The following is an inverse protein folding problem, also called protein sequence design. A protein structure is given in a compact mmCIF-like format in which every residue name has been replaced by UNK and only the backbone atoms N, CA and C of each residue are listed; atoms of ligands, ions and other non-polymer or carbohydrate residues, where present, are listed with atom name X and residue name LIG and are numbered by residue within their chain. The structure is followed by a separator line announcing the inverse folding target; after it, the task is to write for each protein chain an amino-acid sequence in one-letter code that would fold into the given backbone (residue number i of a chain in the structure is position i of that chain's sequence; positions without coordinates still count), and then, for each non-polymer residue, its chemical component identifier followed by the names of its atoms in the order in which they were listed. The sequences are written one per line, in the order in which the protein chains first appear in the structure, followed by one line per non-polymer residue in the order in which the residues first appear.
data_IF_442534388582
#
_entry.id   IF_442534388582
#
_cell.length_a   1.000
_cell.length_b   1.000
_cell.length_c   1.000
_cell.angle_alpha   90.00
_cell.angle_beta   90.00
_cell.angle_gamma   90.00
#
_symmetry.space_group_name_H-M   'P 1'
#
loop_
_entity.id
_entity.type
_entity.pdbx_description
1 polymer ?
#
# COMPACT_ATOMS: atom_id res chain seq x y z
N UNK A 1 -23.19 -31.07 -4.61
CA UNK A 1 -23.34 -30.30 -5.64
C UNK A 1 -22.76 -29.02 -5.52
N UNK A 2 -22.06 -28.29 -6.14
CA UNK A 2 -22.16 -26.91 -6.49
C UNK A 2 -20.16 -26.22 -6.22
N UNK A 3 -19.19 -26.64 -6.76
CA UNK A 3 -18.43 -26.28 -6.75
C UNK A 3 -18.28 -24.98 -6.71
N UNK A 4 -17.79 -23.74 -6.96
CA UNK A 4 -17.53 -22.96 -7.27
C UNK A 4 -16.19 -22.21 -7.73
N UNK A 5 -15.84 -21.82 -9.15
CA UNK A 5 -14.66 -22.14 -9.45
C UNK A 5 -13.80 -20.95 -8.84
N UNK A 6 -12.34 -20.39 -9.08
CA UNK A 6 -11.27 -19.94 -8.89
C UNK A 6 -11.49 -18.70 -10.17
N UNK A 7 -12.15 -17.84 -9.92
CA UNK A 7 -11.90 -17.29 -11.23
C UNK A 7 -10.35 -16.35 -11.58
N UNK A 8 -10.06 -16.63 -12.95
CA UNK A 8 -8.58 -16.92 -13.16
C UNK A 8 -8.46 -15.07 -13.71
N UNK A 9 -7.78 -14.45 -12.93
CA UNK A 9 -7.07 -13.04 -12.83
C UNK A 9 -6.86 -13.41 -15.16
N UNK A 10 -7.70 -12.83 -15.99
CA UNK A 10 -7.05 -12.52 -17.38
C UNK A 10 -6.56 -11.84 -17.32
N UNK A 11 -5.11 -11.93 -17.28
CA UNK A 11 -4.15 -10.71 -17.86
C UNK A 11 -4.12 -10.26 -19.26
N UNK A 12 -4.92 -9.63 -20.03
CA UNK A 12 -4.69 -9.03 -21.46
C UNK A 12 -3.62 -8.42 -21.57
N UNK A 13 -2.54 -9.37 -22.51
CA UNK A 13 -1.34 -8.56 -22.91
C UNK A 13 -1.45 -8.51 -24.01
N UNK A 14 -1.86 -7.10 -24.73
CA UNK A 14 -1.78 -6.49 -26.27
C UNK A 14 -0.67 -5.92 -26.48
N UNK A 15 -0.21 -6.97 -27.35
CA UNK A 15 0.92 -6.59 -27.67
C UNK A 15 0.50 -6.25 -29.48
N UNK A 16 1.26 -5.03 -29.58
CA UNK A 16 1.39 -3.98 -30.72
C UNK A 16 2.53 -2.75 -30.85
N UNK A 17 2.76 -2.87 -32.12
CA UNK A 17 4.65 -2.42 -32.13
C UNK A 17 4.84 -0.92 -32.49
N UNK A 18 6.02 -0.30 -32.31
CA UNK A 18 6.79 0.57 -33.14
C UNK A 18 5.96 2.08 -33.30
N UNK A 19 6.45 3.11 -32.51
CA UNK A 19 7.22 4.05 -32.87
C UNK A 19 7.75 4.90 -31.75
N UNK A 20 9.09 6.00 -31.37
CA UNK A 20 9.79 6.50 -30.99
C UNK A 20 9.29 7.09 -29.28
N UNK A 21 7.73 7.23 -29.26
CA UNK A 21 6.91 7.74 -27.81
C UNK A 21 6.98 6.30 -26.71
N UNK A 22 7.73 5.35 -27.49
CA UNK A 22 7.56 3.97 -26.40
C UNK A 22 8.11 3.98 -24.93
N UNK A 23 8.80 4.82 -24.68
CA UNK A 23 9.65 4.79 -23.22
C UNK A 23 8.95 4.85 -22.25
N UNK A 24 7.74 5.95 -22.20
CA UNK A 24 6.73 6.36 -21.38
C UNK A 24 5.36 5.63 -20.68
N UNK A 25 5.20 4.63 -22.03
CA UNK A 25 4.19 3.55 -22.04
C UNK A 25 4.03 2.36 -21.17
N UNK A 26 5.59 1.94 -21.80
CA UNK A 26 5.72 0.96 -20.70
C UNK A 26 5.91 0.56 -19.21
N UNK A 27 5.56 2.01 -18.87
CA UNK A 27 5.46 1.80 -17.40
C UNK A 27 4.47 2.79 -16.57
N UNK A 28 3.21 2.11 -17.49
CA UNK A 28 1.59 2.54 -16.97
C UNK A 28 0.90 0.94 -16.98
N UNK A 29 0.21 0.55 -15.62
CA UNK A 29 -0.66 -0.33 -14.98
C UNK A 29 -2.24 0.03 -14.78
N UNK A 30 -3.30 -0.62 -15.41
CA UNK A 30 -4.28 -0.18 -15.32
C UNK A 30 -4.95 -1.43 -14.55
N UNK A 31 -5.76 -1.48 -13.21
CA UNK A 31 -6.10 -2.36 -12.27
C UNK A 31 -7.53 -2.19 -12.49
N UNK A 32 -8.30 -2.63 -12.48
CA UNK A 32 -9.76 -2.64 -12.04
C UNK A 32 -10.27 -2.77 -10.58
N UNK A 33 -10.29 -1.64 -9.95
CA UNK A 33 -10.63 -1.47 -8.56
C UNK A 33 -12.72 -1.45 -8.80
N UNK A 34 -13.09 -1.22 -7.58
CA UNK A 34 -14.40 -1.41 -7.17
C UNK A 34 -15.12 -0.12 -7.66
N UNK A 35 -14.46 0.50 -7.56
CA UNK A 35 -15.03 2.35 -7.97
C UNK A 35 -14.44 2.33 -9.14
N UNK A 36 -14.09 1.60 -10.15
CA UNK A 36 -12.98 1.66 -11.84
C UNK A 36 -11.98 1.64 -12.08
N UNK A 37 -11.60 2.05 -13.31
CA UNK A 37 -9.88 1.65 -13.39
C UNK A 37 -9.25 2.83 -13.11
N UNK A 38 -8.16 2.31 -12.22
CA UNK A 38 -6.89 3.17 -11.93
C UNK A 38 -5.60 2.41 -12.65
N UNK A 39 -5.15 4.20 -12.80
CA UNK A 39 -3.65 4.21 -13.91
C UNK A 39 -2.78 3.93 -12.97
N UNK A 40 -1.77 3.22 -12.84
CA UNK A 40 -0.46 3.00 -11.96
C UNK A 40 0.62 3.33 -12.71
N UNK A 41 1.36 4.53 -12.63
CA UNK A 41 2.85 4.23 -12.51
C UNK A 41 3.65 3.38 -12.36
N UNK A 42 4.90 2.76 -13.22
CA UNK A 42 5.53 1.44 -12.24
C UNK A 42 7.03 2.36 -11.69
N UNK A 43 6.77 3.56 -12.46
CA UNK A 43 8.20 4.26 -12.04
C UNK A 43 8.77 4.15 -10.56
N UNK A 44 9.49 3.50 -10.08
CA UNK A 44 9.61 3.65 -8.57
C UNK A 44 9.18 2.31 -7.70
N UNK A 45 8.37 1.43 -8.70
CA UNK A 45 7.76 0.60 -7.53
C UNK A 45 8.97 -0.46 -6.83
N UNK A 46 10.03 -0.84 -7.50
CA UNK A 46 10.75 -1.79 -6.71
C UNK A 46 11.59 -1.09 -5.77
N UNK A 47 11.92 0.02 -6.16
CA UNK A 47 12.38 0.86 -5.18
C UNK A 47 11.66 1.29 -3.48
N UNK A 48 10.68 1.77 -4.00
CA UNK A 48 9.55 1.79 -2.78
C UNK A 48 9.63 0.52 -2.14
N UNK A 49 9.77 -0.48 -3.08
CA UNK A 49 9.42 -2.00 -2.04
C UNK A 49 10.61 -2.60 -1.62
N UNK A 50 11.57 -2.03 -1.92
CA UNK A 50 12.92 -2.66 -0.69
C UNK A 50 12.68 -1.29 0.63
N UNK A 51 12.81 -2.49 1.33
CA UNK A 51 12.88 -2.34 3.01
C UNK A 51 13.46 -3.05 3.90
N UNK A 52 14.47 -2.71 3.12
CA UNK A 52 15.76 -3.35 3.71
C UNK A 52 16.88 -2.02 4.75
N UNK A 53 16.91 -3.13 6.19
CA UNK A 53 17.82 -1.73 6.87
C UNK A 53 18.79 -2.71 7.03
N UNK A 54 19.99 -2.01 6.84
CA UNK A 54 21.31 -2.68 6.92
C UNK A 54 21.51 -3.03 8.43
N UNK A 55 22.00 -4.36 9.17
CA UNK A 55 22.35 -4.60 10.06
C UNK A 55 23.16 -3.46 11.30
N UNK A 56 24.46 -3.46 10.47
CA UNK A 56 25.09 -2.16 11.07
C UNK A 56 24.52 -1.17 11.34
N UNK A 57 23.35 -0.63 10.61
CA UNK A 57 22.64 1.01 10.84
C UNK A 57 21.72 0.75 12.16
N UNK A 58 21.10 -0.63 12.40
CA UNK A 58 20.33 -1.11 13.19
C UNK A 58 21.45 -0.99 14.84
N UNK A 59 23.19 -1.97 14.74
CA UNK A 59 23.64 -2.43 15.59
C UNK A 59 24.10 -0.71 16.34
N UNK A 60 24.04 -0.21 15.21
CA UNK A 60 25.04 1.62 15.56
C UNK A 60 23.78 2.10 16.22
N UNK A 61 22.59 1.81 16.02
CA UNK A 61 21.26 2.63 17.05
C UNK A 61 21.36 1.78 18.10
N UNK A 62 21.35 0.45 18.23
CA UNK A 62 21.74 0.28 19.59
C UNK A 62 22.67 0.25 20.26
N UNK A 63 23.76 0.18 19.96
CA UNK A 63 24.92 1.49 20.60
C UNK A 63 25.06 2.37 21.38
N UNK A 64 23.57 3.34 20.83
CA UNK A 64 23.84 4.25 20.77
C UNK A 64 23.56 4.95 22.56
N UNK A 65 24.11 6.12 23.06
CA UNK A 65 23.98 6.57 24.77
C UNK A 65 22.57 6.80 24.55
N UNK A 66 21.79 7.08 23.46
CA UNK A 66 20.07 7.68 23.43
C UNK A 66 19.57 6.72 23.85
N UNK A 67 18.84 6.22 24.67
CA UNK A 67 17.63 5.42 25.52
C UNK A 67 16.99 4.60 24.16
N UNK A 68 16.28 5.92 23.66
CA UNK A 68 15.24 5.67 22.90
C UNK A 68 15.84 4.80 21.33
N UNK A 69 16.86 4.95 21.57
CA UNK A 69 17.56 4.53 19.70
C UNK A 69 17.45 2.91 20.13
N UNK A 70 17.96 2.67 21.71
CA UNK A 70 18.35 1.42 21.98
C UNK A 70 16.92 0.42 22.17
N UNK A 71 16.07 0.99 22.73
CA UNK A 71 14.72 0.84 22.44
C UNK A 71 13.97 0.28 21.28
N UNK A 72 14.32 0.74 20.52
CA UNK A 72 13.25 0.93 19.05
C UNK A 72 13.80 -0.14 17.82
N UNK A 73 15.70 -0.37 18.29
CA UNK A 73 16.32 -1.42 17.39
C UNK A 73 16.91 -2.66 18.00
N UNK A 74 16.24 -3.00 18.79
CA UNK A 74 16.76 -4.17 19.64
C UNK A 74 17.48 -5.17 18.95
N UNK A 75 16.97 -5.81 17.69
CA UNK A 75 17.53 -6.45 16.48
C UNK A 75 19.06 -6.43 16.46
N UNK A 76 19.23 -5.02 17.00
CA UNK A 76 21.26 -4.63 16.45
C UNK A 76 22.07 -5.21 17.89
N UNK A 77 21.10 -5.69 18.79
CA UNK A 77 21.78 -6.37 19.58
C UNK A 77 22.85 -7.45 19.58
N UNK A 78 23.78 -7.69 19.67
CA UNK A 78 24.94 -8.69 19.13
C UNK A 78 24.68 -9.77 19.68
N UNK A 79 24.10 -9.91 20.84
CA UNK A 79 24.00 -11.39 21.38
C UNK A 79 22.42 -11.84 21.05
N UNK A 80 21.64 -11.23 19.89
CA UNK A 80 20.43 -11.83 19.22
C UNK A 80 20.98 -12.10 18.15
N UNK A 81 20.80 -13.50 17.40
CA UNK A 81 20.91 -13.67 16.42
C UNK A 81 19.76 -13.53 15.70
N UNK A 82 19.52 -12.62 14.79
CA UNK A 82 18.54 -12.53 13.88
C UNK A 82 18.61 -13.24 12.64
N UNK A 83 18.02 -14.04 12.67
CA UNK A 83 17.24 -14.95 11.55
C UNK A 83 16.24 -13.99 10.48
N UNK A 84 15.75 -13.09 10.52
CA UNK A 84 14.95 -12.09 9.80
C UNK A 84 15.21 -12.33 8.51
N UNK A 85 14.55 -13.13 7.97
CA UNK A 85 14.63 -12.78 6.07
C UNK A 85 14.23 -11.64 5.87
N UNK A 86 15.00 -11.06 4.84
CA UNK A 86 14.38 -9.90 3.91
C UNK A 86 13.19 -9.99 3.72
N UNK A 87 12.04 -9.03 4.13
CA UNK A 87 10.63 -9.16 3.41
C UNK A 87 10.97 -7.80 2.83
N UNK A 88 9.89 -7.68 1.39
CA UNK A 88 9.44 -6.14 0.90
C UNK A 88 8.31 -5.62 1.83
N UNK A 89 8.27 -4.34 1.67
CA UNK A 89 7.16 -3.27 2.13
C UNK A 89 6.32 -4.10 2.02
N UNK A 90 6.22 -4.54 0.22
CA UNK A 90 4.60 -5.22 -0.14
C UNK A 90 4.09 -5.97 0.98
N UNK A 91 4.93 -7.33 1.71
CA UNK A 91 4.75 -8.18 2.26
C UNK A 91 4.84 -7.67 3.63
N UNK A 92 5.15 -6.65 4.08
CA UNK A 92 5.05 -6.42 5.63
C UNK A 92 3.70 -5.77 5.54
N UNK A 93 3.56 -4.85 4.90
CA UNK A 93 2.02 -4.49 4.78
C UNK A 93 0.84 -5.28 4.28
N UNK A 94 1.04 -6.12 3.37
CA UNK A 94 0.08 -7.35 3.03
C UNK A 94 0.12 -8.06 4.94
N UNK A 95 0.45 -8.31 5.30
CA UNK A 95 0.94 -9.03 6.78
C UNK A 95 0.33 -7.93 7.76
N UNK A 96 0.39 -6.71 7.82
CA UNK A 96 -0.30 -5.97 8.40
C UNK A 96 -1.55 -5.37 8.12
N UNK A 97 -2.13 -5.57 6.66
CA UNK A 97 -3.71 -5.52 6.46
C UNK A 97 -4.48 -7.09 6.92
N UNK A 98 -3.98 -8.10 6.63
CA UNK A 98 -4.71 -9.16 7.01
C UNK A 98 -4.81 -9.43 8.56
N UNK A 99 -3.84 -8.83 8.91
CA UNK A 99 -3.74 -8.73 10.85
C UNK A 99 -5.28 -8.25 11.24
N UNK A 100 -5.25 -7.01 10.42
CA UNK A 100 -6.29 -5.73 10.84
C UNK A 100 -7.44 -6.66 10.75
N UNK A 101 -7.39 -6.72 9.20
CA UNK A 101 -8.99 -7.26 9.00
C UNK A 101 -9.55 -7.99 10.11
N UNK A 102 -8.48 -9.37 10.10
CA UNK A 102 -9.11 -10.58 10.99
C UNK A 102 -9.38 -9.83 12.38
N UNK A 103 -8.94 -8.89 13.02
CA UNK A 103 -9.25 -8.20 13.93
C UNK A 103 -10.73 -8.05 13.97
N UNK A 104 -11.19 -7.27 12.74
CA UNK A 104 -12.02 -6.33 12.11
C UNK A 104 -13.25 -7.37 12.14
N UNK A 105 -13.36 -8.54 11.42
CA UNK A 105 -13.94 -9.47 11.50
C UNK A 105 -14.42 -9.94 12.46
N UNK A 106 -13.61 -9.76 13.86
CA UNK A 106 -14.37 -10.79 15.16
C UNK A 106 -15.13 -9.79 15.78
N UNK A 107 -15.57 -8.34 15.23
CA UNK A 107 -16.28 -7.47 15.96
C UNK A 107 -17.39 -6.91 15.07
N UNK A 108 -18.47 -6.64 16.18
CA UNK A 108 -19.06 -5.62 15.62
C UNK A 108 -18.96 -3.74 14.55
N UNK A 109 -19.14 -4.21 13.61
CA UNK A 109 -18.74 -3.19 12.67
C UNK A 109 -19.00 -1.73 12.70
N UNK A 110 -18.86 -0.70 12.90
CA UNK A 110 -19.60 0.60 12.46
C UNK A 110 -19.07 1.38 11.64
N UNK A 111 -19.34 1.81 10.47
CA UNK A 111 -19.17 2.83 9.44
C UNK A 111 -19.59 4.17 9.62
N UNK A 112 -18.34 5.14 9.43
CA UNK A 112 -18.95 6.60 9.55
C UNK A 112 -18.04 7.50 8.22
N UNK A 113 -19.07 7.71 6.90
CA UNK A 113 -18.77 8.16 5.72
C UNK A 113 -18.09 9.98 6.19
N UNK A 114 -16.94 10.05 5.72
CA UNK A 114 -16.67 11.53 5.94
C UNK A 114 -16.55 12.03 4.70
N UNK A 115 -17.26 13.45 4.55
CA UNK A 115 -17.60 14.00 2.96
C UNK A 115 -16.64 15.74 3.09
N UNK A 116 -15.58 15.66 2.42
CA UNK A 116 -15.19 17.16 2.28
C UNK A 116 -16.01 17.89 1.12
N UNK A 117 -16.22 19.24 2.08
CA UNK A 117 -17.52 20.03 1.05
C UNK A 117 -16.98 20.56 -0.15
N UNK A 118 -15.42 21.25 0.52
CA UNK A 118 -14.95 21.78 -0.69
C UNK A 118 -13.42 21.63 -0.52
N UNK A 119 -12.72 22.55 -1.68
CA UNK A 119 -10.88 22.06 -1.82
C UNK A 119 -10.74 23.08 -0.63
N UNK A 120 -10.94 24.22 -0.74
CA UNK A 120 -10.50 25.50 0.01
C UNK A 120 -10.31 25.22 1.55
N UNK A 121 -11.10 24.66 2.23
CA UNK A 121 -11.29 24.42 3.52
C UNK A 121 -11.79 25.58 4.12
N UNK A 122 -13.06 26.17 3.42
CA UNK A 122 -13.61 27.15 3.84
C UNK A 122 -15.04 26.81 4.63
N UNK A 123 -15.46 27.06 5.41
CA UNK A 123 -16.54 26.96 6.45
C UNK A 123 -17.98 27.61 5.77
N UNK A 124 -18.60 26.58 5.37
CA UNK A 124 -20.20 26.64 4.75
C UNK A 124 -19.84 26.82 3.06
N UNK A 125 -18.88 26.40 2.65
CA UNK A 125 -18.77 26.04 1.15
C UNK A 125 -18.95 24.55 0.65
N UNK A 126 -19.70 24.58 -0.48
CA UNK A 126 -20.14 23.52 -1.17
C UNK A 126 -20.12 23.17 -2.50
N UNK A 127 -18.67 22.33 -2.75
CA UNK A 127 -18.88 22.01 -4.26
C UNK A 127 -19.49 20.52 -4.43
N UNK A 128 -20.57 20.86 -5.35
CA UNK A 128 -21.25 19.80 -5.45
C UNK A 128 -20.03 18.86 -6.42
N UNK A 129 -19.91 18.75 -7.34
CA UNK A 129 -18.80 18.27 -8.40
C UNK A 129 -17.94 17.07 -7.17
N UNK A 130 -17.53 17.92 -6.54
CA UNK A 130 -16.46 17.03 -5.51
C UNK A 130 -17.14 16.09 -4.35
N UNK A 131 -18.55 16.93 -4.04
CA UNK A 131 -19.15 16.25 -2.81
C UNK A 131 -19.46 14.64 -3.85
N UNK A 132 -20.08 15.09 -5.24
CA UNK A 132 -20.83 14.07 -5.99
C UNK A 132 -19.62 12.65 -6.51
N UNK A 133 -18.54 13.12 -6.62
CA UNK A 133 -17.17 12.03 -7.04
C UNK A 133 -16.83 11.48 -5.33
N UNK A 134 -16.89 11.88 -4.26
CA UNK A 134 -16.53 11.09 -3.01
C UNK A 134 -17.81 10.41 -2.77
N UNK A 135 -19.23 10.67 -2.79
CA UNK A 135 -20.22 9.42 -2.91
C UNK A 135 -20.29 8.23 -3.67
N UNK A 136 -20.04 8.44 -4.77
CA UNK A 136 -19.77 7.44 -5.96
C UNK A 136 -18.16 6.32 -4.97
N UNK A 137 -17.79 6.44 -4.22
CA UNK A 137 -16.55 5.76 -3.66
C UNK A 137 -16.91 5.37 -2.38
N UNK A 138 -17.94 5.77 -1.84
CA UNK A 138 -18.46 5.11 -0.79
C UNK A 138 -19.30 3.85 -0.83
N UNK A 139 -19.72 3.18 -1.82
CA UNK A 139 -20.45 2.11 -2.62
C UNK A 139 -20.44 1.36 -3.66
#
# INVERSE_FOLDING_TARGET
MGSCSRDSISAVLVTQTFSHAMHHCLLIVSMRHFEGPVVYTTNGFIEKNLDLLPRHISSCLFQSDLLIASCLFPEGNPKRHSNRKPSSLSNNLRTSLQTLLKLLEQRSNHYIFCIKPNELKQAKMFELGLVQHQVRYLW
#
